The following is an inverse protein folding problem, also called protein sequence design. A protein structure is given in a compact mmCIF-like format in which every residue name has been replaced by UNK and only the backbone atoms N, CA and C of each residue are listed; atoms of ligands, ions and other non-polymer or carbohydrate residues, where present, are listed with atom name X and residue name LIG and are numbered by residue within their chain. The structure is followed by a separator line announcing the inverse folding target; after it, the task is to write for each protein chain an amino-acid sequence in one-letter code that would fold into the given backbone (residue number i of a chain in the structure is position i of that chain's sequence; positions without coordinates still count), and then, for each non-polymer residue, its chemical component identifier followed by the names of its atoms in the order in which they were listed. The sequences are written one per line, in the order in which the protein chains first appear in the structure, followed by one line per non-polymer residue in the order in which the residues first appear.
data_IF_282591405376
#
_entry.id   IF_282591405376
#
_cell.length_a   1.000
_cell.length_b   1.000
_cell.length_c   1.000
_cell.angle_alpha   90.00
_cell.angle_beta   90.00
_cell.angle_gamma   90.00
#
_symmetry.space_group_name_H-M   'P 1'
#
loop_
_entity.id
_entity.type
_entity.pdbx_description
1 polymer ?
#
# COMPACT_ATOMS: atom_id res chain seq x y z
N UNK A 1 1.69 -11.39 -17.27
CA UNK A 1 0.51 -10.86 -16.54
C UNK A 1 1.07 -9.17 -16.06
N UNK A 2 0.58 -8.42 -16.60
CA UNK A 2 0.85 -6.93 -16.45
C UNK A 2 0.66 -6.07 -15.43
N UNK A 3 1.63 -5.30 -15.01
CA UNK A 3 1.25 -4.52 -13.48
C UNK A 3 1.44 -3.20 -13.95
N UNK A 4 0.12 -2.54 -13.06
CA UNK A 4 0.15 -1.15 -12.77
C UNK A 4 0.45 -0.22 -11.24
N UNK A 5 1.23 0.56 -11.55
CA UNK A 5 1.77 0.72 -10.20
C UNK A 5 0.53 2.37 -9.73
N UNK A 6 0.04 2.05 -8.61
CA UNK A 6 -0.52 3.58 -8.37
C UNK A 6 0.21 4.17 -7.37
N UNK A 7 0.34 5.91 -7.17
CA UNK A 7 1.22 6.34 -6.34
C UNK A 7 0.03 8.03 -6.48
N UNK A 8 -0.47 7.49 -5.07
CA UNK A 8 -1.12 8.77 -4.37
C UNK A 8 -0.26 9.55 -3.60
N UNK A 9 -0.32 10.78 -4.43
CA UNK A 9 0.63 11.92 -3.34
C UNK A 9 0.09 13.57 -3.38
N UNK A 10 0.45 14.05 -2.47
CA UNK A 10 0.34 15.15 -1.88
C UNK A 10 1.62 16.33 -1.64
N UNK A 11 1.53 17.52 -2.12
CA UNK A 11 2.44 18.76 -1.82
C UNK A 11 4.18 17.47 -1.37
N UNK A 12 4.93 16.70 -1.80
CA UNK A 12 5.54 15.49 -1.96
C UNK A 12 6.53 15.70 -3.37
N UNK A 13 7.15 16.82 -3.77
CA UNK A 13 7.51 16.75 -4.84
C UNK A 13 9.04 15.79 -4.98
N UNK A 14 9.71 15.95 -4.12
CA UNK A 14 10.92 15.37 -3.70
C UNK A 14 10.51 13.62 -3.21
N UNK A 15 9.61 13.19 -2.58
CA UNK A 15 9.37 11.89 -2.24
C UNK A 15 9.22 11.20 -3.70
N UNK A 16 8.09 11.47 -4.20
CA UNK A 16 7.35 10.88 -5.53
C UNK A 16 8.59 10.96 -6.34
N UNK A 17 9.41 11.80 -6.67
CA UNK A 17 10.60 11.53 -7.49
C UNK A 17 11.68 10.40 -7.05
N UNK A 18 11.88 10.31 -5.70
CA UNK A 18 12.61 9.45 -5.17
C UNK A 18 12.15 8.09 -5.23
N UNK A 19 10.57 7.74 -5.10
CA UNK A 19 10.21 6.49 -5.31
C UNK A 19 10.22 6.41 -7.15
N UNK A 20 10.07 7.24 -8.13
CA UNK A 20 10.12 7.00 -9.13
C UNK A 20 11.28 6.32 -9.86
N UNK A 21 12.54 7.06 -9.33
CA UNK A 21 13.65 6.51 -9.64
C UNK A 21 14.05 5.20 -9.14
N UNK A 22 13.45 4.11 -8.01
CA UNK A 22 12.99 3.30 -7.39
C UNK A 22 12.25 2.29 -8.43
N UNK A 23 11.24 2.58 -9.42
CA UNK A 23 11.00 2.33 -10.08
C UNK A 23 11.34 1.71 -11.76
N UNK A 24 12.08 2.71 -12.20
CA UNK A 24 13.04 2.90 -13.59
C UNK A 24 14.21 1.76 -13.26
N UNK A 25 14.45 1.46 -12.53
CA UNK A 25 15.89 0.49 -12.00
C UNK A 25 15.55 -0.96 -11.33
N UNK A 26 14.02 -0.87 -11.55
CA UNK A 26 13.33 -2.50 -11.25
C UNK A 26 14.14 -3.07 -12.10
N UNK A 27 14.65 -4.44 -12.37
CA UNK A 27 14.88 -5.50 -12.96
C UNK A 27 13.65 -6.01 -13.71
N UNK A 28 12.26 -5.75 -13.29
CA UNK A 28 10.96 -5.82 -14.23
C UNK A 28 10.23 -4.79 -14.05
N UNK A 29 10.02 -3.88 -15.18
CA UNK A 29 9.37 -2.74 -15.20
C UNK A 29 7.68 -2.49 -15.33
N UNK A 30 6.81 -1.85 -14.50
CA UNK A 30 5.16 -1.77 -14.90
C UNK A 30 5.16 -1.49 -15.98
N UNK A 31 4.11 -1.69 -16.21
CA UNK A 31 3.48 -1.84 -17.96
C UNK A 31 2.79 -0.61 -17.74
N UNK A 32 1.99 -0.28 -16.54
CA UNK A 32 1.55 1.41 -16.43
C UNK A 32 1.90 2.05 -14.93
N UNK A 33 2.38 3.07 -14.93
CA UNK A 33 2.13 4.25 -13.57
C UNK A 33 0.81 5.08 -13.52
N UNK A 34 0.41 5.44 -12.62
CA UNK A 34 -0.81 5.86 -12.20
C UNK A 34 -0.57 7.09 -11.25
N UNK A 35 -0.44 8.33 -11.72
CA UNK A 35 0.16 8.99 -10.04
C UNK A 35 -1.23 9.76 -10.14
N UNK A 36 -1.92 10.10 -8.56
CA UNK A 36 -3.00 10.64 -8.27
C UNK A 36 -2.31 11.93 -7.53
N UNK A 37 -2.35 13.09 -7.83
CA UNK A 37 -1.24 14.50 -7.39
C UNK A 37 -2.63 14.88 -6.74
N UNK A 38 -2.96 15.22 -5.70
CA UNK A 38 -4.08 16.20 -5.09
C UNK A 38 -3.55 17.53 -4.44
N UNK A 39 -2.34 17.97 -5.02
CA UNK A 39 -1.66 18.97 -4.16
C UNK A 39 -2.46 19.56 -5.04
N UNK A 40 -2.03 21.25 -3.80
CA UNK A 40 -3.12 22.48 -4.51
C UNK A 40 -1.94 23.17 -5.65
N UNK A 41 -0.98 22.86 -5.89
CA UNK A 41 -0.18 23.45 -7.32
C UNK A 41 0.45 22.11 -7.23
N UNK A 42 0.16 21.72 -9.14
CA UNK A 42 1.13 20.80 -9.96
C UNK A 42 2.54 20.34 -9.80
N UNK A 43 2.44 19.31 -9.32
CA UNK A 43 4.31 19.17 -9.18
C UNK A 43 4.79 19.39 -10.60
N UNK A 44 5.89 20.37 -9.95
CA UNK A 44 7.00 20.74 -11.29
C UNK A 44 7.92 18.80 -11.96
N UNK A 45 7.57 18.21 -11.21
CA UNK A 45 7.96 16.76 -11.73
C UNK A 45 7.33 16.09 -13.09
N UNK A 46 6.15 16.94 -13.47
CA UNK A 46 5.66 16.19 -15.00
C UNK A 46 6.71 16.17 -15.95
N UNK A 47 7.07 18.17 -15.93
CA UNK A 47 8.40 18.20 -16.85
C UNK A 47 9.05 16.97 -16.88
N UNK A 48 9.86 16.41 -16.09
CA UNK A 48 11.01 15.31 -15.29
C UNK A 48 10.84 13.98 -15.93
N UNK A 49 9.53 13.81 -16.12
CA UNK A 49 8.50 12.15 -15.75
C UNK A 49 8.86 11.89 -17.11
N UNK A 50 8.35 12.51 -18.44
CA UNK A 50 8.04 11.83 -20.03
C UNK A 50 9.73 11.32 -20.27
N UNK A 51 10.58 12.22 -20.09
CA UNK A 51 12.22 11.40 -20.72
C UNK A 51 12.45 10.73 -19.73
N UNK A 52 12.14 9.99 -18.63
CA UNK A 52 12.33 8.88 -17.84
C UNK A 52 11.76 7.72 -18.22
N UNK A 53 10.11 7.89 -18.62
CA UNK A 53 9.55 6.44 -18.69
C UNK A 53 9.14 6.66 -19.87
N UNK A 54 8.97 7.06 -21.20
CA UNK A 54 8.85 7.25 -22.62
C UNK A 54 10.11 6.08 -22.77
N UNK A 55 11.58 6.30 -22.95
CA UNK A 55 13.20 5.30 -22.69
C UNK A 55 12.22 3.76 -21.87
N UNK A 56 11.55 3.60 -21.21
CA UNK A 56 11.32 2.50 -21.18
C UNK A 56 9.63 2.07 -21.15
N UNK A 57 8.87 2.56 -22.35
CA UNK A 57 7.61 2.33 -22.41
C UNK A 57 6.81 2.10 -21.54
N UNK A 58 6.70 2.72 -20.70
CA UNK A 58 5.91 2.72 -19.28
C UNK A 58 4.83 3.97 -19.70
N UNK A 59 3.46 3.29 -19.70
CA UNK A 59 2.39 4.00 -19.85
C UNK A 59 2.43 5.03 -18.75
N UNK A 60 2.24 6.18 -18.85
CA UNK A 60 2.23 7.05 -17.38
C UNK A 60 0.69 7.56 -17.71
N UNK A 61 0.13 8.14 -16.73
CA UNK A 61 -1.50 8.35 -16.19
C UNK A 61 -0.92 9.69 -15.27
N UNK A 62 -1.02 10.63 -15.53
CA UNK A 62 -0.58 11.64 -14.28
C UNK A 62 -2.19 12.08 -14.32
N UNK A 63 -2.61 12.34 -13.08
CA UNK A 63 -3.38 12.91 -12.90
C UNK A 63 -3.60 13.75 -11.62
N UNK A 64 -3.52 15.16 -11.92
CA UNK A 64 -3.48 16.29 -10.84
C UNK A 64 -5.48 16.64 -10.52
N UNK A 65 -5.69 16.59 -9.59
CA UNK A 65 -6.57 17.13 -9.21
C UNK A 65 -7.27 17.09 -7.63
N UNK A 66 -7.10 18.18 -7.36
CA UNK A 66 -7.25 18.66 -5.88
C UNK A 66 -9.07 18.16 -5.40
N UNK A 67 -10.09 18.08 -6.09
CA UNK A 67 -10.77 17.56 -5.32
C UNK A 67 -10.82 16.39 -5.00
N UNK A 68 -10.00 15.48 -5.81
CA UNK A 68 -9.91 14.23 -5.02
C UNK A 68 -9.18 13.98 -3.46
N UNK A 69 -9.64 13.61 -2.78
CA UNK A 69 -9.75 13.67 -1.00
C UNK A 69 -9.37 12.80 -0.55
N UNK A 70 -7.85 12.72 0.54
CA UNK A 70 -7.97 11.41 0.82
C UNK A 70 -7.32 10.15 0.25
N UNK A 71 -6.69 9.29 0.95
CA UNK A 71 -5.71 8.68 0.14
C UNK A 71 -7.03 7.26 -0.41
N UNK A 72 -7.89 6.67 0.16
CA UNK A 72 -9.24 5.97 -0.39
C UNK A 72 -9.40 6.44 -1.22
N UNK A 73 -10.05 7.63 -1.77
CA UNK A 73 -10.75 8.56 -2.84
C UNK A 73 -9.43 8.07 -3.84
N UNK A 74 -8.22 8.67 -3.46
CA UNK A 74 -7.50 8.39 -5.01
C UNK A 74 -7.21 6.63 -5.00
N UNK A 75 -6.93 6.26 -4.22
CA UNK A 75 -7.23 4.66 -4.78
C UNK A 75 -8.31 4.31 -5.50
N UNK A 76 -9.23 4.44 -5.01
CA UNK A 76 -10.79 3.99 -5.77
C UNK A 76 -10.71 4.51 -7.35
N UNK A 77 -10.44 6.30 -7.19
CA UNK A 77 -10.39 6.66 -8.88
C UNK A 77 -9.05 5.71 -9.36
N UNK A 78 -8.21 5.49 -8.95
CA UNK A 78 -7.17 5.19 -9.60
C UNK A 78 -6.99 4.01 -10.41
N UNK A 79 -7.95 2.97 -9.52
CA UNK A 79 -8.76 1.54 -10.10
C UNK A 79 -9.41 1.82 -11.81
N UNK A 80 -9.99 2.75 -11.37
CA UNK A 80 -11.20 3.33 -12.82
C UNK A 80 -9.89 3.28 -13.96
N UNK A 81 -8.56 3.31 -13.79
CA UNK A 81 -7.79 4.10 -14.72
C UNK A 81 -7.01 2.52 -14.99
N UNK A 82 -6.79 1.45 -14.21
CA UNK A 82 -5.94 0.68 -14.44
C UNK A 82 -6.73 -0.31 -15.39
N UNK A 83 -5.76 -0.92 -16.40
CA UNK A 83 -5.53 -1.81 -17.35
C UNK A 83 -4.78 -2.83 -17.58
N UNK A 84 -3.89 -3.23 -16.22
CA UNK A 84 -3.31 -3.82 -16.03
C UNK A 84 -4.12 -5.12 -15.17
N UNK A 85 -3.31 -6.54 -15.51
CA UNK A 85 -3.92 -7.70 -14.29
C UNK A 85 -3.72 -7.48 -12.82
N UNK A 86 -2.58 -6.83 -12.31
CA UNK A 86 -2.03 -6.12 -11.17
C UNK A 86 -2.07 -5.01 -10.93
N UNK A 87 -2.46 -4.50 -9.57
CA UNK A 87 -2.46 -3.37 -9.39
C UNK A 87 -1.73 -3.20 -8.03
N UNK A 88 -1.22 -2.07 -7.84
CA UNK A 88 0.24 -2.30 -7.12
C UNK A 88 -0.12 -0.74 -6.55
N UNK A 89 -0.68 -0.37 -5.17
CA UNK A 89 -0.58 0.77 -4.13
C UNK A 89 0.73 1.12 -3.16
N UNK A 90 1.59 2.27 -3.71
CA UNK A 90 2.64 2.55 -3.35
C UNK A 90 2.21 4.20 -2.72
N UNK A 91 3.16 4.62 -1.70
CA UNK A 91 3.23 5.19 -1.15
C UNK A 91 4.29 6.33 -1.32
N UNK A 92 4.06 7.88 -1.28
CA UNK A 92 5.04 8.13 -2.53
C UNK A 92 6.33 8.53 -1.74
N UNK A 93 6.97 8.19 -0.33
CA UNK A 93 8.01 7.68 0.60
C UNK A 93 8.14 6.31 1.29
N UNK A 94 8.15 5.52 -0.06
CA UNK A 94 9.10 4.24 -0.46
C UNK A 94 10.24 4.37 -1.03
N UNK A 95 10.88 3.13 -1.31
CA UNK A 95 12.30 3.25 -2.10
C UNK A 95 12.41 1.34 -2.14
N UNK A 96 12.29 1.41 -3.30
CA UNK A 96 12.13 -0.26 -3.74
C UNK A 96 13.47 -1.02 -3.99
N UNK A 97 13.53 -2.03 -3.45
CA UNK A 97 14.91 -2.85 -3.97
C UNK A 97 14.95 -3.06 -5.63
N UNK A 98 15.77 -3.41 -6.32
CA UNK A 98 15.81 -3.63 -7.57
C UNK A 98 14.60 -4.74 -8.16
N UNK A 99 14.85 -5.71 -7.44
CA UNK A 99 14.11 -7.00 -7.48
C UNK A 99 12.82 -7.07 -7.14
N UNK A 100 12.22 -6.28 -6.45
CA UNK A 100 10.68 -5.91 -5.23
C UNK A 100 9.62 -6.24 -6.91
N UNK A 101 9.56 -5.34 -8.12
CA UNK A 101 8.54 -5.99 -8.98
C UNK A 101 8.65 -7.10 -9.43
N UNK A 102 9.38 -8.22 -9.21
CA UNK A 102 9.47 -9.39 -10.15
C UNK A 102 9.46 -10.03 -8.95
N UNK A 103 9.67 -10.04 -7.75
CA UNK A 103 9.40 -11.09 -7.01
C UNK A 103 7.80 -11.38 -6.33
N UNK A 104 7.06 -9.93 -6.47
CA UNK A 104 5.86 -10.17 -6.51
C UNK A 104 4.94 -10.50 -8.00
N UNK A 105 5.32 -10.03 -9.16
CA UNK A 105 4.84 -10.50 -10.24
C UNK A 105 5.18 -12.06 -10.50
N UNK A 106 6.66 -12.96 -9.98
CA UNK A 106 6.89 -13.92 -9.62
C UNK A 106 5.70 -14.77 -8.54
N UNK A 107 5.02 -14.42 -7.79
CA UNK A 107 4.41 -14.70 -6.64
C UNK A 107 3.15 -14.81 -7.37
N UNK A 108 2.30 -13.77 -7.53
CA UNK A 108 1.38 -14.25 -8.52
C UNK A 108 0.98 -14.72 -9.66
N UNK A 109 2.10 -15.26 -10.50
CA UNK A 109 1.89 -16.01 -11.61
C UNK A 109 2.14 -17.38 -11.00
N UNK A 110 3.25 -17.25 -9.53
CA UNK A 110 3.60 -18.93 -9.18
C UNK A 110 2.53 -19.38 -8.45
N UNK A 111 1.35 -18.51 -7.77
CA UNK A 111 0.75 -19.10 -6.76
C UNK A 111 -0.51 -18.74 -7.00
N UNK A 112 -1.36 -19.42 -7.76
CA UNK A 112 -2.98 -18.65 -8.04
C UNK A 112 -3.64 -18.25 -7.29
N UNK A 113 -3.17 -19.06 -5.56
CA UNK A 113 -4.15 -18.47 -4.56
C UNK A 113 -4.35 -17.42 -3.84
N UNK A 114 -3.15 -16.56 -4.57
CA UNK A 114 -2.58 -14.87 -3.75
C UNK A 114 -3.52 -14.08 -4.65
N UNK A 115 -4.30 -13.36 -3.86
CA UNK A 115 -5.16 -12.18 -4.62
C UNK A 115 -4.66 -10.78 -3.95
N UNK A 116 -4.03 -10.69 -2.62
CA UNK A 116 -3.34 -10.06 -2.51
C UNK A 116 -1.92 -10.12 -1.93
N UNK A 117 -0.82 -9.45 -2.36
CA UNK A 117 0.11 -9.36 -1.69
C UNK A 117 0.89 -8.18 -1.07
N UNK A 118 2.24 -8.27 -0.03
CA UNK A 118 3.02 -7.13 0.60
C UNK A 118 4.20 -7.89 0.43
N UNK A 119 5.12 -6.60 0.00
CA UNK A 119 6.64 -7.14 0.52
C UNK A 119 6.99 -6.86 1.62
N UNK A 120 8.56 -7.02 2.34
CA UNK A 120 9.16 -6.88 3.59
C UNK A 120 9.81 -5.53 3.45
N UNK A 121 9.45 -4.99 4.39
CA UNK A 121 9.86 -3.74 5.24
C UNK A 121 11.26 -3.89 5.71
N UNK A 122 12.51 -3.30 4.87
CA UNK A 122 13.84 -3.58 5.61
C UNK A 122 14.37 -2.54 6.68
N UNK A 123 13.55 -1.43 6.76
CA UNK A 123 13.77 -0.54 7.94
C UNK A 123 12.90 -0.25 8.71
N UNK A 124 11.89 -1.36 9.30
CA UNK A 124 11.03 -1.21 10.17
C UNK A 124 11.31 -1.35 11.31
N UNK A 125 10.61 0.69 11.70
CA UNK A 125 11.64 0.65 13.47
C UNK A 125 11.49 -0.53 14.77
N UNK A 126 12.27 -0.66 15.33
CA UNK A 126 11.81 -1.29 16.90
C UNK A 126 10.76 -0.60 17.62
N UNK A 127 9.82 -1.40 17.92
CA UNK A 127 8.83 -1.14 18.78
C UNK A 127 9.39 -1.05 20.36
N UNK A 128 9.39 0.35 21.44
CA UNK A 128 9.36 0.06 22.12
C UNK A 128 8.54 -0.88 23.19
N UNK A 129 8.54 -1.59 24.52
CA UNK A 129 8.25 -2.63 24.88
C UNK A 129 6.88 -1.88 25.09
N UNK A 130 6.68 -0.88 25.75
CA UNK A 130 5.88 -0.19 26.22
C UNK A 130 4.58 -0.12 24.80
N UNK A 131 5.12 0.53 23.89
CA UNK A 131 4.17 0.81 22.59
C UNK A 131 3.58 -0.72 22.30
N UNK A 132 4.62 -1.76 22.15
CA UNK A 132 4.39 -2.96 22.32
C UNK A 132 2.86 -3.47 23.08
N UNK A 133 3.21 -2.76 23.67
CA UNK A 133 2.31 -3.75 25.20
C UNK A 133 1.09 -2.83 24.71
N UNK A 134 0.98 -1.28 25.01
CA UNK A 134 -0.48 -0.59 24.34
C UNK A 134 -0.61 -1.31 23.10
N UNK A 135 -0.39 -1.12 22.21
CA UNK A 135 -0.36 -1.52 20.99
C UNK A 135 -1.38 -3.20 20.90
N UNK A 136 -0.49 -4.34 22.27
CA UNK A 136 -1.08 -4.99 22.42
C UNK A 136 -3.03 -5.87 22.81
N UNK A 137 -2.50 -4.46 24.02
CA UNK A 137 -3.62 -4.37 24.63
C UNK A 137 -5.11 -3.55 23.74
N UNK A 138 -4.44 -2.88 23.05
CA UNK A 138 -5.76 -1.81 21.93
C UNK A 138 -6.28 -2.72 21.19
N UNK A 139 -5.55 -3.68 20.57
CA UNK A 139 -5.67 -3.90 19.45
C UNK A 139 -6.08 -5.77 20.04
N UNK A 140 -6.24 -5.89 20.90
CA UNK A 140 -6.76 -7.48 21.42
C UNK A 140 -8.09 -7.75 21.65
N UNK A 141 -8.18 -8.32 20.23
CA UNK A 141 -9.72 -8.95 20.22
C UNK A 141 -10.28 -7.94 18.88
N UNK A 142 -9.97 -6.80 18.44
CA UNK A 142 -10.87 -6.86 17.09
C UNK A 142 -9.76 -7.05 15.82
N UNK A 143 -8.84 -7.06 15.88
CA UNK A 143 -8.56 -7.67 14.56
C UNK A 143 -7.29 -8.63 14.57
N UNK A 144 -6.55 -9.66 14.28
CA UNK A 144 -5.27 -10.24 14.61
C UNK A 144 -4.65 -9.80 13.65
N UNK A 145 -3.57 -9.00 13.74
CA UNK A 145 -2.60 -8.61 12.55
C UNK A 145 -1.09 -9.33 13.02
N UNK A 146 -1.28 -10.26 11.77
CA UNK A 146 0.08 -11.23 11.97
C UNK A 146 1.11 -10.53 11.30
N UNK A 147 1.23 -9.77 10.69
CA UNK A 147 2.18 -9.10 9.74
C UNK A 147 3.33 -8.68 10.52
N UNK A 148 2.94 -8.18 11.24
CA UNK A 148 4.87 -7.58 12.30
C UNK A 148 5.52 -8.42 12.51
N UNK A 149 4.90 -10.03 12.87
CA UNK A 149 5.37 -11.03 13.71
C UNK A 149 6.44 -11.75 12.52
N UNK A 150 5.63 -11.82 11.16
CA UNK A 150 6.05 -12.11 9.91
C UNK A 150 7.18 -12.07 9.55
N UNK A 151 7.12 -9.98 9.06
CA UNK A 151 8.38 -9.74 8.80
C UNK A 151 9.69 -10.13 9.72
N UNK A 152 9.40 -10.05 11.09
CA UNK A 152 10.75 -10.20 11.66
C UNK A 152 11.15 -11.67 11.66
N UNK A 153 10.19 -12.44 11.50
CA UNK A 153 10.85 -13.85 11.22
C UNK A 153 11.53 -14.08 10.23
N UNK A 154 10.77 -13.36 9.22
CA UNK A 154 11.56 -13.80 7.68
C UNK A 154 12.49 -13.07 7.41
N UNK A 155 12.79 -11.74 8.31
CA UNK A 155 14.38 -10.78 8.46
C UNK A 155 15.17 -11.79 8.91
N UNK A 156 14.61 -12.91 10.35
CA UNK A 156 15.88 -13.48 11.60
C UNK A 156 16.13 -14.33 10.52
N UNK A 157 15.04 -15.16 10.03
CA UNK A 157 15.40 -16.60 9.61
C UNK A 157 15.36 -16.63 8.08
N UNK A 158 16.01 -15.65 7.67
CA UNK A 158 16.03 -15.95 6.03
C UNK A 158 14.80 -16.50 4.89
N UNK A 159 13.78 -16.13 5.57
CA UNK A 159 12.59 -17.04 5.03
C UNK A 159 12.69 -15.94 3.53
N UNK A 160 12.76 -17.18 2.53
CA UNK A 160 11.78 -16.76 0.82
C UNK A 160 10.17 -17.32 0.31
N UNK A 161 10.15 -18.39 0.99
CA UNK A 161 8.64 -18.46 0.94
C UNK A 161 7.49 -17.78 1.12
N UNK A 162 6.19 -17.42 0.75
CA UNK A 162 5.05 -16.65 0.68
C UNK A 162 4.57 -16.96 2.28
N UNK A 163 4.21 -15.97 2.97
CA UNK A 163 3.53 -16.30 3.93
C UNK A 163 2.27 -16.22 4.18
N UNK A 164 1.28 -16.40 4.89
CA UNK A 164 -0.18 -15.84 4.88
C UNK A 164 -0.39 -14.81 5.85
N UNK A 165 -1.30 -13.58 5.50
CA UNK A 165 -1.34 -12.69 6.27
C UNK A 165 -2.53 -12.41 6.25
N UNK A 166 -3.48 -11.91 7.34
CA UNK A 166 -4.48 -11.51 7.57
C UNK A 166 -5.03 -9.93 7.27
N UNK A 167 -3.74 -9.27 6.92
CA UNK A 167 -4.10 -7.93 6.41
C UNK A 167 -2.96 -7.50 5.63
N UNK A 168 -3.06 -6.58 4.89
CA UNK A 168 -1.96 -6.15 4.00
C UNK A 168 -2.17 -4.23 4.48
N UNK A 169 -0.88 -3.80 4.08
CA UNK A 169 -0.45 -2.22 4.47
C UNK A 169 -1.29 -1.76 3.05
N UNK A 170 -1.65 -0.63 3.32
CA UNK A 170 -2.08 0.03 2.31
C UNK A 170 -1.29 1.01 1.04
N UNK A 171 -0.45 1.17 2.35
CA UNK A 171 0.80 2.06 0.49
C UNK A 171 1.80 1.30 0.02
N UNK A 172 1.46 -0.12 0.63
CA UNK A 172 2.72 -0.98 0.02
C UNK A 172 1.84 -2.57 -0.67
N UNK A 173 0.70 -2.39 -0.71
CA UNK A 173 -0.33 -3.31 -1.30
C UNK A 173 -0.34 -3.56 -2.62
N UNK A 174 0.00 -4.85 -3.03
CA UNK A 174 0.11 -5.48 -4.91
C UNK A 174 -1.60 -6.34 -4.48
N UNK A 175 -2.37 -6.66 -5.70
CA UNK A 175 -3.81 -6.96 -5.74
C UNK A 175 -3.96 -7.56 -7.00
N UNK A 176 -4.70 -8.54 -7.30
CA UNK A 176 -5.67 -8.86 -8.71
C UNK A 176 -6.25 -7.83 -8.99
N UNK A 177 -6.11 -7.31 -10.22
CA UNK A 177 -7.27 -6.52 -10.35
C UNK A 177 -9.02 -6.95 -10.48
N UNK A 178 -9.41 -7.54 -10.49
CA UNK A 178 -10.46 -8.18 -10.67
C UNK A 178 -10.92 -8.01 -9.31
N UNK A 179 -10.18 -8.72 -8.16
CA UNK A 179 -10.89 -8.35 -7.04
C UNK A 179 -11.52 -6.91 -6.71
N UNK A 180 -11.36 -6.24 -7.14
CA UNK A 180 -11.94 -4.71 -6.99
C UNK A 180 -13.41 -4.81 -7.69
N UNK A 181 -13.84 -5.35 -8.33
CA UNK A 181 -15.33 -5.82 -8.87
C UNK A 181 -16.22 -6.71 -7.75
N UNK A 182 -15.60 -6.76 -6.80
CA UNK A 182 -15.98 -8.02 -5.54
C UNK A 182 -16.10 -7.00 -4.58
N UNK A 183 -14.88 -6.68 -4.14
CA UNK A 183 -14.73 -5.68 -2.76
C UNK A 183 -14.08 -4.55 -3.15
N UNK A 184 -15.08 -3.17 -3.02
CA UNK A 184 -14.45 -2.19 -3.28
C UNK A 184 -13.82 -1.37 -2.13
N UNK A 185 -13.08 -0.31 -2.58
CA UNK A 185 -12.82 0.73 -1.11
C UNK A 185 -14.29 1.31 -0.74
N UNK A 186 -13.79 1.26 0.68
CA UNK A 186 -15.03 2.36 0.89
C UNK A 186 -14.52 3.68 1.27
N UNK A 187 -15.28 4.34 0.03
CA UNK A 187 -15.32 6.04 0.00
C UNK A 187 -15.84 6.81 0.74
N UNK A 188 -17.06 6.10 1.28
CA UNK A 188 -17.86 6.52 2.20
C UNK A 188 -17.64 7.10 3.70
N UNK A 189 -16.76 5.81 4.09
CA UNK A 189 -16.14 6.13 5.88
C UNK A 189 -14.66 6.69 5.52
N UNK A 190 -14.89 7.43 6.36
CA UNK A 190 -13.46 8.46 6.77
C UNK A 190 -12.27 7.90 7.34
N UNK A 191 -11.72 6.43 7.47
CA UNK A 191 -11.34 5.94 7.65
C UNK A 191 -9.38 6.46 7.21
N UNK A 192 -8.88 7.37 7.96
CA UNK A 192 -7.63 7.77 7.98
C UNK A 192 -6.38 6.66 8.08
N UNK A 193 -6.46 6.23 9.06
CA UNK A 193 -5.75 5.30 10.32
C UNK A 193 -5.37 3.76 9.71
N UNK A 194 -6.96 3.20 9.63
CA UNK A 194 -7.83 2.20 9.39
C UNK A 194 -8.25 1.37 7.88
N UNK A 195 -7.82 2.62 6.93
CA UNK A 195 -8.69 2.56 5.72
C UNK A 195 -8.24 0.60 5.21
N UNK A 196 -6.30 0.70 5.60
CA UNK A 196 -6.12 -0.78 5.02
C UNK A 196 -6.62 -2.23 5.64
N UNK A 197 -6.94 -1.79 7.37
CA UNK A 197 -7.31 -3.04 8.10
C UNK A 197 -8.79 -3.32 7.56
N UNK A 198 -9.37 -2.17 7.79
CA UNK A 198 -10.99 -2.22 7.16
C UNK A 198 -11.48 -2.79 5.52
N UNK A 199 -10.21 -2.54 4.84
CA UNK A 199 -10.49 -3.21 3.65
C UNK A 199 -9.83 -4.81 3.54
N UNK A 200 -8.99 -5.23 4.55
CA UNK A 200 -8.66 -6.67 4.45
C UNK A 200 -9.32 -7.20 4.97
N UNK A 201 -10.26 -7.10 6.24
CA UNK A 201 -11.26 -7.42 6.96
C UNK A 201 -12.61 -7.95 6.04
N UNK A 202 -12.91 -7.10 5.26
CA UNK A 202 -13.78 -7.08 4.19
C UNK A 202 -13.45 -8.21 2.82
N UNK A 203 -12.09 -7.68 2.62
CA UNK A 203 -11.25 -8.91 1.67
C UNK A 203 -11.32 -10.25 1.99
N UNK A 204 -10.58 -10.53 3.46
CA UNK A 204 -10.69 -11.90 4.04
C UNK A 204 -12.06 -12.53 4.07
N UNK A 205 -13.34 -11.82 4.65
CA UNK A 205 -14.46 -12.91 4.14
C UNK A 205 -14.79 -12.96 2.99
N UNK A 206 -14.71 -12.56 2.07
CA UNK A 206 -14.86 -12.50 0.64
C UNK A 206 -13.29 -13.95 -0.29
N UNK A 207 -12.65 -13.51 0.33
CA UNK A 207 -10.96 -14.76 -0.28
C UNK A 207 -10.53 -15.04 0.70
N UNK A 208 -10.88 -15.69 1.38
CA UNK A 208 -10.03 -16.09 2.79
C UNK A 208 -8.42 -16.54 2.18
N UNK A 209 -7.98 -16.56 2.98
CA UNK A 209 -6.30 -17.09 3.01
C UNK A 209 -5.70 -16.66 1.89
N UNK A 210 -6.06 -15.76 1.12
CA UNK A 210 -4.91 -15.37 0.10
C UNK A 210 -4.72 -14.09 -0.01
N UNK A 211 -4.27 -13.42 1.02
CA UNK A 211 -3.64 -12.32 1.13
C UNK A 211 -2.24 -12.95 2.06
N UNK A 212 -0.98 -12.20 1.26
CA UNK A 212 0.69 -12.84 1.81
C UNK A 212 1.74 -11.67 1.54
N UNK A 213 2.67 -12.10 2.45
CA UNK A 213 3.65 -11.25 2.71
C UNK A 213 4.70 -12.22 1.59
N UNK A 214 5.39 -11.31 1.00
CA UNK A 214 6.21 -11.84 -0.23
C UNK A 214 7.65 -11.45 0.56
N UNK A 215 8.68 -12.19 0.67
CA UNK A 215 9.82 -11.94 1.61
C UNK A 215 10.74 -11.58 0.51
N UNK A 216 11.04 -12.05 -0.78
CA UNK A 216 11.80 -11.81 -1.74
C UNK A 216 11.32 -10.20 -2.00
N UNK A 217 10.18 -9.70 -1.90
CA UNK A 217 10.00 -8.38 -2.63
C UNK A 217 10.25 -7.41 -1.13
N UNK A 218 11.30 -6.53 -1.54
CA UNK A 218 12.34 -5.83 -0.33
C UNK A 218 11.80 -4.48 -0.50
N UNK A 219 12.01 -3.84 0.47
CA UNK A 219 11.83 -2.16 0.20
C UNK A 219 12.07 -1.60 1.68
N UNK A 220 12.22 -0.08 1.17
CA UNK A 220 12.09 1.02 2.39
C UNK A 220 10.90 1.51 2.46
N UNK A 221 10.66 2.11 3.68
CA UNK A 221 9.47 3.01 3.64
C UNK A 221 10.16 4.33 5.06
N UNK A 222 9.92 5.39 4.49
CA UNK A 222 10.50 6.46 5.10
C UNK A 222 9.53 7.37 6.20
N UNK A 223 7.93 6.86 5.98
CA UNK A 223 7.35 7.54 6.88
C UNK A 223 7.52 8.98 7.16
N UNK A 224 7.61 10.04 6.04
CA UNK A 224 7.94 11.25 5.49
C UNK A 224 6.88 11.89 6.24
N UNK A 225 7.12 13.22 7.33
CA UNK A 225 6.54 13.88 8.67
C UNK A 225 5.96 14.89 7.91
N UNK A 226 6.00 15.70 6.02
CA UNK A 226 5.17 16.54 5.65
C UNK A 226 3.69 15.94 5.74
N UNK A 227 2.88 16.92 5.64
CA UNK A 227 1.14 17.13 5.61
C UNK A 227 0.68 15.86 6.53
N UNK A 228 1.22 15.76 7.38
CA UNK A 228 0.79 14.98 8.68
C UNK A 228 -0.10 15.70 10.08
N UNK A 229 -1.56 15.46 10.21
CA UNK A 229 -1.88 16.08 11.24
C UNK A 229 -0.85 16.37 12.22
N UNK A 230 -1.45 16.91 13.65
CA UNK A 230 -1.15 17.00 14.63
C UNK A 230 -0.98 15.92 15.39
N UNK A 231 -0.29 15.32 16.71
CA UNK A 231 -0.13 13.82 16.86
C UNK A 231 -1.37 13.76 17.69
N UNK A 232 -2.21 14.92 18.55
CA UNK A 232 -3.09 14.86 19.69
C UNK A 232 -4.33 14.14 18.31
N UNK A 233 -4.10 14.89 17.58
CA UNK A 233 -5.50 14.66 16.66
C UNK A 233 -5.65 13.55 15.34
N UNK A 234 -3.97 12.87 15.73
CA UNK A 234 -3.73 11.73 14.60
C UNK A 234 -4.39 10.69 15.85
N UNK A 235 -4.05 10.58 17.62
CA UNK A 235 -4.75 9.87 18.13
C UNK A 235 -6.01 9.97 18.42
N UNK A 236 -6.73 10.93 18.53
CA UNK A 236 -7.78 10.96 17.96
C UNK A 236 -8.85 10.40 17.21
N UNK A 237 -8.17 10.29 16.02
CA UNK A 237 -8.78 9.60 15.08
C UNK A 237 -8.84 8.17 14.85
N UNK A 238 -7.12 7.69 15.51
CA UNK A 238 -6.59 6.40 16.04
C UNK A 238 -8.23 6.01 16.65
N UNK A 239 -8.54 6.40 17.41
CA UNK A 239 -9.50 5.99 18.95
C UNK A 239 -10.83 5.63 18.02
N UNK A 240 -11.15 6.49 17.82
CA UNK A 240 -12.14 7.04 16.61
C UNK A 240 -12.41 5.72 15.54
N UNK A 241 -11.87 5.74 14.93
CA UNK A 241 -11.72 4.83 13.61
C UNK A 241 -11.55 3.42 13.83
N UNK A 242 -11.01 2.97 15.58
CA UNK A 242 -10.84 1.79 16.30
C UNK A 242 -12.17 1.41 16.66
N UNK A 243 -13.29 2.57 17.06
CA UNK A 243 -14.74 1.80 17.83
C UNK A 243 -15.21 1.64 15.86
N UNK A 244 -15.31 2.84 15.41
CA UNK A 244 -16.30 2.34 14.17
C UNK A 244 -15.55 1.04 13.36
N UNK A 245 -14.47 0.81 13.74
CA UNK A 245 -14.03 -0.71 12.70
C UNK A 245 -14.49 -1.93 13.21
N UNK A 246 -15.09 -1.32 14.76
CA UNK A 246 -15.21 -2.60 16.29
C UNK A 246 -16.73 -2.78 15.92
N UNK A 247 -17.42 -1.67 15.51
CA UNK A 247 -19.04 -1.88 15.25
C UNK A 247 -19.69 -2.18 13.92
N UNK A 248 -19.02 -1.75 13.08
CA UNK A 248 -18.42 -2.03 11.74
C UNK A 248 -18.49 -3.75 11.07
N UNK A 249 -17.87 -4.33 12.26
CA UNK A 249 -17.46 -6.23 11.99
C UNK A 249 -18.35 -6.61 13.04
N UNK A 250 -18.77 -6.30 14.24
CA UNK A 250 -19.64 -7.01 15.06
C UNK A 250 -21.21 -7.12 15.36
N UNK A 251 -21.78 -6.39 14.04
CA UNK A 251 -23.12 -5.97 13.68
C UNK A 251 -23.68 -5.05 14.77
N UNK A 252 -23.10 -4.81 15.79
CA UNK A 252 -24.09 -3.50 16.94
C UNK A 252 -24.51 -2.79 16.64
#
# INVERSE_FOLDING_TARGET
MTLSIVIPTKNRPNELLAMLKSLIIQTHLPDQIIIVDQSLKKNTIEDKLPSLLELNKIKLNYIHDQNITGLVNAKAFAIKHNTCDIISFFDDDIILEPGYLKEICFAFKQYPKINGANGLILNTPNQNIIKRLIYRFTHLGLYKDNRQRLSKQCLRDNLNMPKNVNNLSGGLSSWRSEVFKKVKFDVLNKFHSFEDVEYSIRFEKKFPDSMFLIPGAKLYHFHATGNRESKIKQISNHVEESILLFRKNNNF
#
